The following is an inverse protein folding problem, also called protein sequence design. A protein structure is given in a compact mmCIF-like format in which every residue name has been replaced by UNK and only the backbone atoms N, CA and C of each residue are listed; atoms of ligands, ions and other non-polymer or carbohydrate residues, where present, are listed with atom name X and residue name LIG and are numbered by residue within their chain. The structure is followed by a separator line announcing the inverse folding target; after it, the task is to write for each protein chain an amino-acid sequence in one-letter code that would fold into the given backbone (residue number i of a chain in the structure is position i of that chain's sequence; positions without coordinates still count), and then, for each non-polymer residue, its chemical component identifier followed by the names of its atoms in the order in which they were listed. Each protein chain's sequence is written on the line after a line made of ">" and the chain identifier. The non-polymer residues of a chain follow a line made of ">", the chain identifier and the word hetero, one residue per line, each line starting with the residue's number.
data_IF_245038272915
#
_entry.id   IF_245038272915
#
_cell.length_a   1.000
_cell.length_b   1.000
_cell.length_c   1.000
_cell.angle_alpha   90.00
_cell.angle_beta   90.00
_cell.angle_gamma   90.00
#
_symmetry.space_group_name_H-M   'P 1'
#
loop_
_entity.id
_entity.type
_entity.pdbx_description
1 polymer ?
#
# COMPACT_ATOMS: atom_id res chain seq x y z
N UNK A 1 -30.21 51.36 15.27
CA UNK A 1 -29.24 50.63 15.82
C UNK A 1 -28.56 49.36 14.89
N UNK A 2 -29.07 48.43 14.12
CA UNK A 2 -28.35 47.11 13.80
C UNK A 2 -28.16 47.48 12.93
N UNK A 3 -27.29 48.68 12.22
CA UNK A 3 -26.33 49.33 11.10
C UNK A 3 -24.92 49.35 11.56
N UNK A 4 -25.16 50.09 13.04
CA UNK A 4 -23.84 49.74 13.64
C UNK A 4 -22.99 48.72 14.31
N UNK A 5 -23.51 47.49 14.50
CA UNK A 5 -23.23 46.71 14.87
C UNK A 5 -22.40 45.62 13.07
N UNK A 6 -23.15 45.71 12.47
CA UNK A 6 -22.68 44.84 11.37
C UNK A 6 -21.54 45.65 10.63
N UNK A 7 -21.62 46.60 10.59
CA UNK A 7 -20.30 47.27 10.11
C UNK A 7 -18.98 47.65 11.20
N UNK A 8 -19.30 46.78 12.29
CA UNK A 8 -18.21 46.19 13.58
C UNK A 8 -17.25 45.58 13.19
N UNK A 9 -18.15 44.05 12.96
CA UNK A 9 -17.56 42.96 12.48
C UNK A 9 -17.47 42.67 10.95
N UNK A 10 -17.58 43.61 9.61
CA UNK A 10 -17.46 43.47 8.51
C UNK A 10 -15.92 44.81 8.53
N UNK A 11 -15.68 45.37 9.31
CA UNK A 11 -14.44 45.91 8.91
C UNK A 11 -13.44 45.19 10.16
N UNK A 12 -13.47 44.31 11.44
CA UNK A 12 -12.53 43.28 11.62
C UNK A 12 -12.31 42.40 10.89
N UNK A 13 -13.38 42.09 10.28
CA UNK A 13 -12.92 40.90 8.76
C UNK A 13 -11.82 41.84 7.95
N UNK A 14 -12.18 42.72 7.67
CA UNK A 14 -11.48 43.48 6.27
C UNK A 14 -10.02 44.17 6.93
N UNK A 15 -9.70 44.08 8.45
CA UNK A 15 -8.59 44.33 9.03
C UNK A 15 -7.83 43.12 9.28
N UNK A 16 -8.16 41.97 9.14
CA UNK A 16 -6.94 40.57 8.85
C UNK A 16 -6.47 40.61 8.05
N UNK A 17 -5.21 41.08 8.13
CA UNK A 17 -3.95 41.36 6.99
C UNK A 17 -3.52 39.91 6.32
N UNK A 18 -3.87 38.62 7.15
CA UNK A 18 -3.53 37.98 6.49
C UNK A 18 -4.77 36.85 6.16
N UNK A 19 -4.77 36.63 5.20
CA UNK A 19 -5.93 35.21 4.88
C UNK A 19 -6.01 33.90 5.07
N UNK A 20 -4.38 33.77 5.27
CA UNK A 20 -3.61 32.18 5.58
C UNK A 20 -2.51 32.75 6.46
N UNK A 21 -2.24 32.00 7.91
CA UNK A 21 -0.74 32.07 8.64
C UNK A 21 0.25 30.82 8.73
N UNK A 22 1.16 30.57 8.11
CA UNK A 22 2.07 29.54 8.24
C UNK A 22 2.81 29.25 9.36
N UNK A 23 2.50 28.29 10.10
CA UNK A 23 3.10 27.57 11.39
C UNK A 23 3.45 26.83 11.32
N UNK A 24 4.96 26.68 12.34
CA UNK A 24 5.52 25.11 12.59
C UNK A 24 4.10 24.24 13.40
N UNK A 25 3.73 23.05 12.84
CA UNK A 25 2.19 22.37 13.28
C UNK A 25 2.85 21.25 14.25
N UNK A 26 4.09 21.07 14.39
CA UNK A 26 4.43 20.09 15.11
C UNK A 26 5.96 19.58 14.79
N UNK A 27 6.36 19.07 16.00
CA UNK A 27 8.02 18.20 15.60
C UNK A 27 7.39 16.50 15.89
N UNK A 28 8.49 15.98 14.52
CA UNK A 28 7.97 14.36 13.89
C UNK A 28 9.17 13.86 14.03
N UNK A 29 9.74 12.97 14.86
CA UNK A 29 11.12 12.14 15.09
C UNK A 29 10.82 11.23 14.05
N UNK A 30 11.87 10.83 13.23
CA UNK A 30 11.86 9.36 12.26
C UNK A 30 13.62 8.51 13.04
N UNK A 31 13.05 7.46 12.52
CA UNK A 31 14.51 6.42 13.39
C UNK A 31 14.00 5.26 12.64
N UNK A 32 15.09 5.27 11.54
CA UNK A 32 15.22 3.92 10.42
C UNK A 32 16.25 3.18 11.22
N UNK A 33 16.17 1.98 9.96
CA UNK A 33 17.56 1.19 9.67
C UNK A 33 17.63 0.97 7.98
N UNK A 34 18.51 0.96 7.57
CA UNK A 34 18.30 0.67 6.11
C UNK A 34 19.83 -0.24 5.81
N UNK A 35 19.91 -1.43 5.11
CA UNK A 35 20.90 -2.25 5.25
C UNK A 35 20.98 -2.62 3.70
N UNK A 36 22.56 -2.84 3.07
CA UNK A 36 22.36 -3.22 1.55
C UNK A 36 23.47 -4.21 1.93
N UNK A 37 23.24 -5.35 1.51
CA UNK A 37 24.31 -6.69 1.39
C UNK A 37 24.51 -7.15 -0.37
N UNK A 38 25.59 -6.98 -0.70
CA UNK A 38 25.73 -7.96 -1.81
C UNK A 38 26.82 -8.51 -1.89
N UNK A 39 26.87 -10.00 -2.47
CA UNK A 39 27.86 -10.77 -2.48
C UNK A 39 27.62 -11.73 -3.28
N UNK A 40 28.72 -12.34 -3.64
CA UNK A 40 28.93 -13.19 -4.71
C UNK A 40 29.23 -15.08 -3.73
N UNK A 41 28.44 -15.34 -3.95
CA UNK A 41 28.26 -16.38 -2.77
C UNK A 41 29.34 -17.88 -3.61
N UNK A 42 29.27 -17.84 -4.86
CA UNK A 42 29.66 -18.50 -5.82
C UNK A 42 30.19 -18.04 -7.29
N UNK A 43 31.75 -18.32 -7.18
CA UNK A 43 31.98 -17.61 -8.44
C UNK A 43 33.06 -18.75 -9.08
N UNK A 44 32.67 -19.80 -10.23
CA UNK A 44 33.68 -20.11 -10.90
C UNK A 44 34.10 -19.94 -12.22
N UNK A 45 34.66 -20.58 -13.17
CA UNK A 45 34.41 -20.57 -14.60
C UNK A 45 33.46 -20.02 -15.30
N UNK A 46 32.71 -21.33 -15.49
CA UNK A 46 31.23 -21.31 -15.67
C UNK A 46 30.35 -21.58 -14.94
N UNK A 47 30.04 -20.90 -13.82
CA UNK A 47 29.05 -20.58 -12.67
C UNK A 47 28.84 -19.40 -11.80
N UNK A 48 28.09 -18.53 -11.91
CA UNK A 48 28.17 -17.39 -10.97
C UNK A 48 26.67 -17.08 -10.44
N UNK A 49 27.07 -16.66 -8.77
CA UNK A 49 25.55 -16.83 -8.22
C UNK A 49 26.07 -15.39 -7.54
N UNK A 50 25.60 -14.27 -7.83
CA UNK A 50 25.27 -13.25 -7.40
C UNK A 50 24.41 -12.76 -6.48
N UNK A 51 24.14 -12.25 -5.18
CA UNK A 51 22.56 -11.96 -4.73
C UNK A 51 23.14 -10.57 -3.55
N UNK A 52 21.89 -9.76 -4.04
CA UNK A 52 21.79 -8.46 -3.05
C UNK A 52 20.24 -7.77 -2.27
N UNK A 53 20.88 -7.79 -1.05
CA UNK A 53 19.40 -7.68 0.12
C UNK A 53 19.49 -6.18 0.38
N UNK A 54 18.88 -5.99 0.02
CA UNK A 54 18.04 -4.40 0.52
C UNK A 54 17.09 -4.54 1.50
N UNK A 55 17.21 -3.85 2.76
CA UNK A 55 16.37 -3.77 4.19
C UNK A 55 15.86 -2.37 4.27
N UNK A 56 15.02 -2.11 4.43
CA UNK A 56 14.43 -0.50 5.12
C UNK A 56 13.31 -1.17 6.21
N UNK A 57 14.18 -0.48 7.36
CA UNK A 57 12.67 -0.41 8.60
C UNK A 57 12.56 0.94 8.74
N UNK A 58 11.84 1.75 8.97
CA UNK A 58 10.99 3.39 9.44
C UNK A 58 10.80 3.33 10.81
N UNK A 59 10.26 4.09 11.07
CA UNK A 59 9.58 4.49 12.84
C UNK A 59 9.64 5.62 12.80
N UNK A 60 8.13 6.75 13.01
CA UNK A 60 8.07 8.12 13.13
C UNK A 60 7.48 7.92 14.39
N UNK A 61 7.62 9.33 15.12
CA UNK A 61 6.69 9.36 16.20
C UNK A 61 6.21 11.23 16.26
N UNK A 62 4.94 11.40 16.54
CA UNK A 62 5.09 12.68 16.71
C UNK A 62 5.09 13.03 18.23
N UNK A 63 6.16 13.97 18.18
CA UNK A 63 6.59 14.42 19.56
C UNK A 63 5.78 15.33 19.96
N UNK A 64 5.52 16.95 19.49
CA UNK A 64 4.71 17.44 19.75
C UNK A 64 3.84 18.27 18.55
N UNK A 65 2.77 18.75 18.93
CA UNK A 65 1.88 19.41 17.59
C UNK A 65 1.91 20.57 18.47
N UNK A 66 0.86 21.69 17.53
CA UNK A 66 1.21 22.99 17.65
C UNK A 66 0.25 23.53 19.28
N UNK A 67 0.19 24.03 19.93
CA UNK A 67 -0.08 24.67 20.80
C UNK A 67 -1.69 24.52 20.83
N UNK A 68 -2.45 25.18 19.91
CA UNK A 68 -4.08 25.30 19.48
C UNK A 68 -4.15 23.84 19.11
N UNK A 69 -3.38 22.88 18.47
CA UNK A 69 -3.89 21.85 17.40
C UNK A 69 -3.75 20.51 19.16
N UNK A 70 -4.96 19.57 19.23
CA UNK A 70 -5.30 18.44 19.42
C UNK A 70 -4.60 17.57 18.75
N UNK A 71 -5.03 17.86 17.22
CA UNK A 71 -5.15 16.56 16.18
C UNK A 71 -5.11 17.18 14.97
N UNK A 72 -4.17 16.87 14.14
CA UNK A 72 -4.74 17.35 12.58
C UNK A 72 -4.89 16.49 11.60
N UNK A 73 -6.22 16.40 11.09
CA UNK A 73 -6.28 15.15 10.27
C UNK A 73 -5.94 15.75 8.49
N UNK A 74 -5.29 14.70 7.93
CA UNK A 74 -4.64 15.07 6.89
C UNK A 74 -4.79 14.38 5.48
N UNK A 75 -5.68 13.04 5.71
CA UNK A 75 -6.14 12.22 5.01
C UNK A 75 -7.31 12.38 4.39
N UNK A 76 -8.22 12.14 3.45
CA UNK A 76 -9.24 12.53 2.84
C UNK A 76 -10.35 11.41 3.56
N UNK A 77 -11.55 12.39 3.78
CA UNK A 77 -12.95 11.78 4.39
C UNK A 77 -13.86 11.58 3.26
N UNK A 78 -13.58 12.01 1.82
CA UNK A 78 -14.60 11.82 0.97
C UNK A 78 -14.76 10.36 0.36
N UNK A 79 -13.85 9.55 0.64
CA UNK A 79 -14.24 7.98 0.00
C UNK A 79 -14.70 7.20 1.19
N UNK A 80 -14.54 7.65 2.32
CA UNK A 80 -15.36 7.23 3.19
C UNK A 80 -15.67 7.42 5.06
N UNK A 81 -16.76 7.72 5.35
CA UNK A 81 -16.83 8.68 6.54
C UNK A 81 -16.74 8.02 7.74
N UNK A 82 -15.69 6.87 7.52
CA UNK A 82 -15.44 6.40 9.16
C UNK A 82 -13.58 5.97 8.67
N UNK A 83 -13.30 6.32 7.96
CA UNK A 83 -11.82 6.98 7.86
C UNK A 83 -10.95 7.86 8.06
N UNK A 84 -10.12 7.90 8.82
CA UNK A 84 -9.49 9.34 8.76
C UNK A 84 -7.90 9.02 8.99
N UNK A 85 -6.96 9.64 8.29
CA UNK A 85 -5.65 10.10 8.83
C UNK A 85 -5.13 11.02 9.85
N UNK A 86 -4.95 10.99 11.07
CA UNK A 86 -4.56 12.15 11.87
C UNK A 86 -3.19 11.98 12.49
N UNK A 87 -2.50 13.16 12.67
CA UNK A 87 -1.17 13.27 13.71
C UNK A 87 -2.13 14.11 15.16
N UNK A 88 -1.90 12.77 15.81
CA UNK A 88 -1.84 12.81 16.97
C UNK A 88 -1.00 13.39 18.18
N UNK A 89 -0.03 14.06 18.96
CA UNK A 89 0.72 13.74 19.81
C UNK A 89 0.89 12.18 20.48
N UNK A 90 1.85 11.97 20.38
CA UNK A 90 2.33 10.67 20.76
C UNK A 90 2.41 9.29 19.38
N UNK A 91 1.67 9.53 18.59
CA UNK A 91 1.10 8.90 17.81
C UNK A 91 2.65 8.94 16.47
N UNK A 92 1.68 7.91 15.44
CA UNK A 92 2.75 8.48 14.19
C UNK A 92 2.06 8.58 13.05
N UNK A 93 2.97 9.39 12.14
CA UNK A 93 2.21 9.07 10.50
C UNK A 93 1.97 8.13 9.87
N UNK A 94 0.78 8.17 9.49
CA UNK A 94 -0.25 6.86 8.93
C UNK A 94 -0.81 6.02 9.48
N UNK A 95 -0.90 6.61 11.07
CA UNK A 95 -2.48 5.99 12.08
C UNK A 95 -3.45 5.86 11.49
N UNK A 96 -4.28 5.29 11.43
CA UNK A 96 -5.39 4.88 10.52
C UNK A 96 -6.46 5.26 11.80
N UNK A 97 -7.34 6.12 11.97
CA UNK A 97 -8.45 6.19 12.99
C UNK A 97 -9.66 5.96 11.95
N UNK A 98 -10.87 5.39 12.88
CA UNK A 98 -12.05 5.15 12.20
C UNK A 98 -13.20 4.59 13.65
N UNK A 99 -14.10 4.06 12.97
CA UNK A 99 -15.33 3.19 13.89
C UNK A 99 -14.46 1.65 14.04
N UNK A 100 -14.89 1.66 15.76
CA UNK A 100 -14.74 0.10 16.19
C UNK A 100 -15.76 -0.65 16.48
N UNK A 101 -15.72 -1.91 17.11
CA UNK A 101 -16.51 -2.25 18.19
C UNK A 101 -15.88 -2.20 19.31
N UNK A 102 -17.13 -2.12 19.88
CA UNK A 102 -17.28 -1.77 21.29
C UNK A 102 -17.14 -3.04 22.24
N UNK A 103 -15.71 -3.03 23.07
CA UNK A 103 -15.38 -4.41 23.36
C UNK A 103 -15.67 -4.26 25.17
N UNK A 104 -15.55 -5.27 26.20
CA UNK A 104 -15.76 -5.68 27.51
C UNK A 104 -14.51 -5.63 27.91
N UNK A 105 -14.28 -5.52 29.64
CA UNK A 105 -13.11 -5.73 30.24
C UNK A 105 -12.12 -6.80 29.42
N UNK A 106 -12.69 -7.89 29.28
CA UNK A 106 -11.81 -9.12 28.68
C UNK A 106 -11.55 -9.27 27.11
N UNK A 107 -11.85 -7.56 26.25
CA UNK A 107 -11.40 -7.86 25.52
C UNK A 107 -12.72 -8.42 23.93
N UNK A 108 -13.87 -9.19 24.56
CA UNK A 108 -14.43 -9.93 23.79
C UNK A 108 -15.79 -8.27 23.19
N UNK A 109 -16.36 -8.78 21.93
CA UNK A 109 -17.31 -7.65 21.03
C UNK A 109 -18.29 -7.66 22.43
N UNK A 110 -19.06 -6.51 22.40
CA UNK A 110 -20.12 -6.21 23.03
C UNK A 110 -21.26 -5.97 22.00
N UNK A 111 -22.35 -7.06 22.21
CA UNK A 111 -23.67 -6.80 21.13
C UNK A 111 -24.79 -6.02 22.14
N UNK A 112 -25.60 -5.45 21.17
CA UNK A 112 -26.74 -4.71 21.76
C UNK A 112 -27.70 -5.59 21.97
N UNK A 113 -27.85 -5.48 23.42
CA UNK A 113 -29.26 -6.14 23.91
C UNK A 113 -30.99 -5.45 23.79
N UNK A 114 -30.85 -4.11 23.30
CA UNK A 114 -32.24 -3.38 22.63
C UNK A 114 -32.69 -3.17 21.98
N UNK A 115 -33.24 -2.61 21.37
CA UNK A 115 -33.46 -1.75 19.79
C UNK A 115 -33.12 -2.35 18.67
N UNK A 116 -33.65 -1.09 17.76
CA UNK A 116 -33.69 -2.42 16.29
C UNK A 116 -32.31 -3.10 15.63
N UNK A 117 -31.17 -3.02 16.32
CA UNK A 117 -29.90 -3.82 16.42
C UNK A 117 -29.75 -4.71 17.27
N UNK A 118 -30.87 -5.18 18.47
CA UNK A 118 -30.54 -6.40 19.12
C UNK A 118 -29.73 -6.95 18.49
N UNK A 119 -28.61 -7.99 19.28
CA UNK A 119 -27.85 -9.04 18.75
C UNK A 119 -26.97 -8.74 17.82
N UNK A 120 -26.83 -7.26 17.37
CA UNK A 120 -25.93 -6.97 16.14
C UNK A 120 -24.59 -6.55 17.45
N UNK A 121 -23.16 -6.16 16.72
CA UNK A 121 -22.17 -5.54 17.43
C UNK A 121 -22.58 -4.32 17.64
N UNK A 122 -22.24 -3.93 18.94
CA UNK A 122 -22.00 -2.47 19.50
C UNK A 122 -20.86 -1.84 18.44
N UNK A 123 -20.95 -0.49 18.13
CA UNK A 123 -19.84 0.28 17.87
C UNK A 123 -19.75 1.55 18.25
N UNK A 124 -18.51 1.75 18.65
CA UNK A 124 -17.83 3.27 18.49
C UNK A 124 -16.89 4.24 18.15
N UNK A 125 -16.55 5.10 18.26
CA UNK A 125 -15.35 5.80 17.30
C UNK A 125 -16.40 6.65 16.32
N UNK A 126 -17.35 7.38 16.68
CA UNK A 126 -18.04 8.15 16.09
C UNK A 126 -16.75 9.40 16.02
N UNK A 127 -16.85 10.25 14.41
CA UNK A 127 -16.00 11.02 14.27
C UNK A 127 -14.57 10.67 14.25
N UNK A 128 -14.43 9.16 14.00
CA UNK A 128 -12.85 8.84 13.39
C UNK A 128 -12.02 9.07 14.63
N UNK A 129 -12.62 8.53 16.10
CA UNK A 129 -11.62 8.91 17.42
C UNK A 129 -10.70 7.95 17.92
N UNK A 130 -11.57 6.33 16.79
CA UNK A 130 -10.15 5.03 17.62
C UNK A 130 -9.43 4.82 16.66
N UNK A 131 -8.07 5.10 16.93
CA UNK A 131 -7.25 4.31 15.92
C UNK A 131 -7.49 2.88 15.81
N UNK A 132 -8.21 2.41 14.68
CA UNK A 132 -7.65 1.12 13.94
C UNK A 132 -6.87 0.70 13.37
N UNK A 133 -5.58 1.47 13.03
CA UNK A 133 -4.56 0.82 12.23
C UNK A 133 -3.35 1.65 12.27
N UNK A 134 -1.92 1.21 11.08
CA UNK A 134 -1.47 2.22 10.90
C UNK A 134 -1.06 1.27 9.05
N UNK A 135 -0.69 2.27 8.62
CA UNK A 135 -0.31 2.04 7.48
C UNK A 135 0.83 1.68 6.86
N UNK A 136 1.61 2.14 8.16
CA UNK A 136 3.37 1.80 7.42
C UNK A 136 3.98 1.01 7.44
N UNK A 137 4.51 -0.01 7.33
CA UNK A 137 5.12 -1.44 7.05
C UNK A 137 6.23 -1.17 8.27
N UNK A 138 6.20 -2.19 8.93
CA UNK A 138 7.19 -2.29 9.92
C UNK A 138 8.95 -2.71 9.05
N UNK A 139 9.24 -3.51 8.20
CA UNK A 139 9.99 -2.97 7.50
C UNK A 139 9.54 -3.16 5.73
N UNK A 140 10.30 -2.75 4.90
CA UNK A 140 10.51 -3.55 3.41
C UNK A 140 11.60 -4.26 3.25
N UNK A 141 11.72 -5.04 1.99
CA UNK A 141 13.22 -5.89 1.81
C UNK A 141 12.84 -6.30 0.28
N UNK A 142 13.53 -5.84 -0.21
CA UNK A 142 14.13 -6.42 -1.50
C UNK A 142 15.12 -7.74 -1.95
N UNK A 143 14.67 -8.85 -2.36
CA UNK A 143 15.94 -9.76 -2.19
C UNK A 143 16.06 -10.29 -3.52
N UNK A 144 17.49 -9.69 -4.47
CA UNK A 144 17.16 -10.23 -5.78
C UNK A 144 18.73 -11.32 -5.59
N UNK A 145 18.70 -12.47 -6.55
CA UNK A 145 19.15 -13.54 -7.01
C UNK A 145 19.42 -13.05 -8.73
N UNK A 146 21.17 -13.49 -9.34
CA UNK A 146 21.16 -13.41 -10.16
C UNK A 146 21.82 -15.05 -10.58
N UNK A 147 22.04 -15.81 -11.11
CA UNK A 147 22.38 -16.64 -11.88
C UNK A 147 23.05 -16.97 -12.89
N UNK A 148 24.77 -16.86 -13.35
CA UNK A 148 25.03 -17.02 -14.35
C UNK A 148 25.48 -18.41 -14.39
N UNK A 149 25.11 -19.14 -15.81
CA UNK A 149 25.67 -20.33 -16.12
C UNK A 149 26.05 -20.40 -18.11
N UNK A 150 27.12 -20.27 -18.76
CA UNK A 150 27.63 -20.59 -19.78
C UNK A 150 26.44 -19.88 -20.92
N UNK A 151 26.27 -18.47 -20.85
CA UNK A 151 25.55 -17.63 -21.41
C UNK A 151 24.17 -17.47 -20.89
N UNK A 152 23.79 -18.05 -20.29
CA UNK A 152 22.61 -17.94 -19.72
C UNK A 152 23.02 -17.25 -18.25
N UNK A 153 21.61 -16.62 -18.20
CA UNK A 153 21.42 -15.27 -16.88
C UNK A 153 20.01 -15.55 -16.22
N UNK A 154 19.51 -16.08 -15.20
CA UNK A 154 18.90 -15.83 -14.47
C UNK A 154 18.54 -15.26 -13.38
N UNK A 155 17.39 -14.06 -13.67
CA UNK A 155 17.67 -12.93 -12.62
C UNK A 155 16.21 -13.08 -11.51
N UNK A 156 16.18 -13.31 -10.15
CA UNK A 156 14.78 -13.47 -9.44
C UNK A 156 14.52 -12.13 -8.73
N UNK A 157 13.53 -11.44 -8.45
CA UNK A 157 13.47 -10.09 -7.59
C UNK A 157 12.50 -10.87 -6.65
N UNK A 158 12.49 -11.04 -5.31
CA UNK A 158 11.87 -11.22 -4.17
C UNK A 158 11.75 -9.62 -3.58
N UNK A 159 10.20 -9.34 -3.34
CA UNK A 159 9.99 -8.07 -2.32
C UNK A 159 9.08 -8.49 -1.60
N UNK A 160 9.30 -8.19 -0.24
CA UNK A 160 8.68 -8.81 1.15
C UNK A 160 8.62 -7.23 1.89
N UNK A 161 7.21 -7.05 2.24
CA UNK A 161 6.61 -6.22 2.86
C UNK A 161 6.00 -6.35 4.40
N UNK A 162 6.71 -6.48 5.27
CA UNK A 162 5.60 -6.98 6.25
C UNK A 162 5.52 -5.72 7.55
N UNK A 163 4.09 -5.92 8.38
CA UNK A 163 3.12 -5.18 8.43
C UNK A 163 2.43 -4.04 7.98
N UNK A 164 2.08 -3.15 8.40
CA UNK A 164 0.82 -2.24 7.38
C UNK A 164 -0.35 -2.64 7.89
N UNK A 165 -1.26 -1.70 8.21
CA UNK A 165 -2.77 -1.59 7.97
C UNK A 165 -3.17 -1.28 6.40
N UNK A 166 -4.71 -1.68 5.95
CA UNK A 166 -4.65 -1.00 4.34
C UNK A 166 -6.35 -1.45 4.65
N UNK A 167 -7.32 -0.46 4.48
CA UNK A 167 -8.77 -0.67 4.32
C UNK A 167 -9.14 -0.74 3.04
N UNK A 168 -10.37 -1.78 3.27
CA UNK A 168 -10.57 -2.01 2.17
C UNK A 168 -12.32 -1.40 1.79
N UNK A 169 -12.60 -0.28 1.05
CA UNK A 169 -13.63 0.48 1.16
C UNK A 169 -14.55 -0.75 -0.45
N UNK A 170 -13.81 -1.19 -0.51
CA UNK A 170 -14.20 -1.96 -1.95
C UNK A 170 -14.60 -3.28 -1.09
N UNK A 171 -14.53 -3.97 -0.40
CA UNK A 171 -15.35 -5.15 0.19
C UNK A 171 -16.22 -4.44 1.10
N UNK A 172 -15.86 -2.95 1.99
CA UNK A 172 -16.92 -2.66 2.37
C UNK A 172 -18.12 -2.22 1.68
N UNK A 173 -18.38 -1.87 0.81
CA UNK A 173 -19.22 -1.42 -0.12
C UNK A 173 -20.08 -2.71 -0.89
N UNK A 174 -18.76 -3.44 -1.61
CA UNK A 174 -19.70 -5.33 -1.87
C UNK A 174 -20.57 -5.37 -0.74
N UNK A 175 -20.12 -5.86 0.58
CA UNK A 175 -20.44 -6.21 1.49
C UNK A 175 -22.43 -5.44 2.11
N UNK A 176 -22.05 -4.17 1.93
CA UNK A 176 -23.22 -3.41 2.28
C UNK A 176 -24.53 -3.79 1.19
N UNK A 177 -24.19 -3.65 -0.29
CA UNK A 177 -24.80 -4.32 -1.16
C UNK A 177 -24.98 -5.73 -1.44
N UNK A 178 -24.55 -6.77 -0.62
CA UNK A 178 -24.56 -8.08 -0.58
C UNK A 178 -23.89 -8.99 -1.78
N UNK A 179 -23.58 -8.23 -2.68
CA UNK A 179 -22.78 -8.82 -3.56
C UNK A 179 -21.06 -9.14 -3.65
N UNK A 180 -21.08 -9.42 -2.40
CA UNK A 180 -19.65 -10.22 -2.44
C UNK A 180 -20.07 -11.63 -2.24
N UNK A 181 -18.96 -12.90 -2.28
CA UNK A 181 -18.73 -13.91 -2.10
C UNK A 181 -19.13 -14.06 -0.16
N UNK A 182 -18.23 -13.73 0.33
CA UNK A 182 -18.47 -13.48 1.96
C UNK A 182 -19.87 -13.52 2.06
N UNK A 183 -20.77 -12.26 1.80
CA UNK A 183 -21.91 -11.94 2.38
C UNK A 183 -23.01 -13.47 1.80
N UNK A 184 -22.87 -13.73 0.22
CA UNK A 184 -23.70 -14.75 -0.58
C UNK A 184 -23.38 -15.72 0.24
N UNK A 185 -22.47 -16.52 1.09
CA UNK A 185 -21.83 -17.89 2.06
C UNK A 185 -22.44 -17.31 3.29
N UNK A 186 -22.58 -16.06 3.58
CA UNK A 186 -23.01 -16.39 4.97
C UNK A 186 -25.07 -16.03 4.99
N UNK A 187 -25.72 -15.50 4.08
CA UNK A 187 -26.79 -15.43 3.52
C UNK A 187 -27.61 -17.54 3.25
N UNK A 188 -25.98 -18.28 3.21
CA UNK A 188 -26.72 -19.34 2.33
C UNK A 188 -26.78 -20.41 3.83
N UNK A 189 -25.62 -19.83 4.53
CA UNK A 189 -25.38 -20.57 5.88
C UNK A 189 -26.49 -19.69 6.91
N UNK A 190 -27.33 -18.48 6.77
CA UNK A 190 -28.14 -18.18 8.09
C UNK A 190 -27.58 -17.19 8.84
N UNK A 191 -26.03 -17.22 9.02
CA UNK A 191 -25.44 -16.18 10.04
C UNK A 191 -23.98 -16.10 9.52
N UNK A 192 -23.98 -14.98 10.19
CA UNK A 192 -22.15 -14.37 10.05
C UNK A 192 -21.19 -14.68 11.63
N UNK A 193 -20.14 -15.54 11.71
CA UNK A 193 -19.32 -15.62 12.79
C UNK A 193 -18.09 -14.79 12.83
N UNK A 194 -18.23 -13.65 13.71
CA UNK A 194 -17.24 -12.80 14.03
C UNK A 194 -17.08 -13.08 15.84
N UNK A 195 -15.64 -13.24 15.80
CA UNK A 195 -15.03 -13.27 16.68
C UNK A 195 -15.37 -15.04 17.51
N UNK A 196 -16.11 -15.65 16.80
CA UNK A 196 -16.47 -17.09 17.42
C UNK A 196 -17.75 -16.85 17.92
N UNK A 197 -18.83 -15.74 17.83
CA UNK A 197 -19.91 -15.23 18.17
C UNK A 197 -20.88 -15.47 16.65
N UNK A 198 -22.20 -16.06 16.88
CA UNK A 198 -22.60 -16.00 15.48
C UNK A 198 -23.67 -15.24 15.92
N UNK A 199 -23.85 -14.58 14.40
CA UNK A 199 -25.08 -13.50 14.29
C UNK A 199 -26.05 -13.35 12.94
N UNK A 200 -27.06 -13.97 13.45
CA UNK A 200 -27.95 -14.29 12.53
C UNK A 200 -28.72 -13.51 11.48
N UNK A 201 -28.67 -12.11 12.08
CA UNK A 201 -29.06 -11.50 11.53
C UNK A 201 -28.37 -10.51 10.63
N UNK A 202 -27.95 -11.93 9.22
CA UNK A 202 -26.83 -10.97 8.26
C UNK A 202 -26.66 -9.91 7.94
N UNK A 203 -28.25 -9.62 7.22
CA UNK A 203 -28.57 -8.56 6.48
C UNK A 203 -28.28 -6.81 7.23
N UNK A 204 -28.39 -7.16 8.96
CA UNK A 204 -28.85 -6.31 9.89
C UNK A 204 -27.04 -6.06 10.09
N UNK A 205 -26.37 -7.12 10.19
CA UNK A 205 -24.47 -6.87 10.48
C UNK A 205 -24.31 -6.30 9.23
N UNK A 206 -24.44 -6.62 7.70
CA UNK A 206 -23.85 -5.72 6.93
C UNK A 206 -24.31 -4.65 6.47
N UNK A 207 -25.46 -4.45 6.47
CA UNK A 207 -26.17 -3.33 6.18
C UNK A 207 -26.50 -2.29 6.98
N UNK A 208 -26.35 -2.39 8.16
CA UNK A 208 -26.44 -1.23 9.22
C UNK A 208 -25.24 -1.30 10.23
N UNK A 209 -24.17 -2.43 10.13
CA UNK A 209 -22.75 -2.12 10.97
C UNK A 209 -21.86 -1.82 10.46
N UNK A 210 -20.94 -2.85 9.29
CA UNK A 210 -20.28 -2.88 9.18
C UNK A 210 -19.78 -2.51 7.22
N UNK A 211 -21.06 -2.55 7.23
CA UNK A 211 -20.65 -2.10 5.28
C UNK A 211 -20.54 -0.71 5.04
N UNK A 212 -20.45 -0.67 4.27
CA UNK A 212 -20.56 0.49 2.89
C UNK A 212 -19.81 1.88 3.70
N UNK A 213 -19.95 2.86 3.27
CA UNK A 213 -18.66 4.41 3.78
C UNK A 213 -18.84 4.43 5.16
N UNK A 214 -19.50 4.66 5.84
CA UNK A 214 -19.76 4.74 7.35
C UNK A 214 -20.06 3.26 7.95
N UNK A 215 -19.53 2.73 7.33
CA UNK A 215 -19.22 1.10 8.95
C UNK A 215 -18.31 1.42 9.33
N UNK A 216 -18.31 0.00 10.07
CA UNK A 216 -16.88 -0.83 11.06
C UNK A 216 -15.84 -0.77 10.62
N UNK A 217 -14.65 0.73 10.36
CA UNK A 217 -13.48 0.52 10.11
C UNK A 217 -12.41 -0.18 10.86
N UNK A 218 -12.99 -0.60 11.42
CA UNK A 218 -11.46 -2.21 11.97
C UNK A 218 -12.01 -2.96 11.00
N UNK A 219 -13.44 -4.27 11.02
CA UNK A 219 -13.91 -4.97 10.58
C UNK A 219 -13.01 -5.45 9.03
N UNK A 220 -12.76 -3.88 7.93
CA UNK A 220 -12.57 -3.90 7.02
C UNK A 220 -10.85 -4.17 6.68
N UNK A 221 -10.18 -3.06 8.30
CA UNK A 221 -8.98 -3.32 8.21
C UNK A 221 -8.13 -4.87 7.74
N UNK A 222 -7.40 -4.99 6.81
CA UNK A 222 -6.74 -6.33 6.75
C UNK A 222 -4.88 -5.62 7.14
N UNK A 223 -4.17 -6.60 7.22
CA UNK A 223 -2.47 -6.60 7.45
C UNK A 223 -2.22 -6.59 5.91
N UNK A 224 -1.45 -5.86 5.89
CA UNK A 224 -0.50 -5.57 3.93
C UNK A 224 0.21 -6.52 4.05
N UNK A 225 0.74 -7.27 4.86
CA UNK A 225 1.52 -8.05 5.35
C UNK A 225 1.86 -9.27 3.58
N UNK A 226 2.82 -9.51 2.87
CA UNK A 226 3.44 -9.86 1.83
C UNK A 226 4.25 -10.37 1.13
N UNK A 227 4.58 -11.16 0.72
CA UNK A 227 6.21 -11.65 -0.31
C UNK A 227 5.10 -11.52 -1.76
N UNK A 228 6.55 -11.07 -2.48
CA UNK A 228 6.23 -11.14 -4.04
C UNK A 228 7.45 -11.95 -4.74
N UNK A 229 7.22 -12.59 -5.75
CA UNK A 229 8.27 -12.84 -6.81
C UNK A 229 7.89 -11.40 -7.71
N UNK A 230 8.18 -10.77 -7.56
CA UNK A 230 8.21 -9.21 -8.38
C UNK A 230 8.82 -9.07 -9.78
N UNK A 231 10.11 -9.92 -10.21
CA UNK A 231 10.47 -9.99 -11.49
C UNK A 231 11.03 -11.64 -11.79
N UNK A 232 11.31 -11.80 -12.54
CA UNK A 232 12.03 -13.47 -13.10
C UNK A 232 12.68 -12.98 -14.36
N UNK A 233 13.91 -13.13 -14.97
CA UNK A 233 14.15 -12.53 -16.47
C UNK A 233 15.30 -13.88 -16.26
N UNK A 234 14.78 -14.26 -17.66
CA UNK A 234 15.67 -15.04 -18.29
C UNK A 234 16.52 -14.92 -19.40
N UNK A 235 17.68 -14.48 -19.63
CA UNK A 235 18.43 -13.70 -20.39
C UNK A 235 19.63 -15.04 -20.84
N UNK A 236 19.44 -14.79 -22.19
CA UNK A 236 20.74 -15.87 -23.30
C UNK A 236 21.26 -14.39 -24.04
N UNK A 237 22.96 -15.13 -23.75
CA UNK A 237 24.06 -14.37 -24.51
C UNK A 237 24.96 -15.18 -24.97
N UNK A 238 24.42 -15.19 -26.87
CA UNK A 238 25.27 -16.14 -27.75
C UNK A 238 26.30 -15.86 -27.90
N UNK A 239 27.36 -16.96 -28.33
CA UNK A 239 28.60 -16.88 -27.85
C UNK A 239 29.29 -15.96 -28.81
N UNK A 240 30.59 -15.68 -28.90
CA UNK A 240 30.89 -14.76 -29.93
C UNK A 240 31.51 -15.20 -31.02
N UNK A 241 31.60 -16.58 -31.30
CA UNK A 241 32.03 -17.11 -31.99
C UNK A 241 31.06 -17.28 -33.35
N UNK A 242 29.86 -17.35 -32.87
CA UNK A 242 28.86 -17.30 -33.52
C UNK A 242 28.33 -15.97 -34.31
N UNK A 243 28.95 -14.90 -33.51
CA UNK A 243 28.88 -13.66 -34.59
C UNK A 243 30.02 -12.88 -35.23
N UNK A 244 30.85 -13.78 -34.63
CA UNK A 244 32.13 -13.70 -36.08
C UNK A 244 31.60 -14.00 -37.64
N UNK A 245 31.19 -15.11 -37.25
CA UNK A 245 30.62 -15.40 -38.99
C UNK A 245 29.76 -14.62 -39.61
N UNK A 246 28.90 -13.65 -38.89
CA UNK A 246 28.18 -13.11 -39.57
C UNK A 246 28.57 -11.50 -40.07
N UNK A 247 30.33 -11.15 -39.34
CA UNK A 247 31.08 -9.71 -39.71
C UNK A 247 29.84 -8.56 -39.23
N UNK A 248 28.87 -8.41 -38.91
CA UNK A 248 28.08 -6.74 -38.72
C UNK A 248 27.46 -7.42 -37.44
N UNK A 249 27.63 -8.32 -36.81
CA UNK A 249 27.02 -8.25 -35.18
C UNK A 249 27.79 -8.80 -34.57
N UNK A 250 28.09 -7.80 -33.42
CA UNK A 250 29.32 -8.16 -32.26
C UNK A 250 28.33 -9.07 -31.44
N UNK A 251 27.48 -8.32 -30.64
CA UNK A 251 26.86 -9.46 -29.69
C UNK A 251 24.73 -9.52 -30.12
N UNK A 252 24.21 -10.54 -29.67
CA UNK A 252 22.91 -10.81 -29.43
C UNK A 252 22.84 -11.28 -28.21
N UNK A 253 21.72 -10.82 -27.63
CA UNK A 253 21.37 -11.13 -26.35
C UNK A 253 19.49 -11.43 -26.63
N UNK A 254 18.91 -12.76 -25.89
CA UNK A 254 17.54 -12.63 -26.28
C UNK A 254 17.02 -12.76 -24.41
N UNK A 255 15.98 -12.08 -24.23
CA UNK A 255 15.92 -11.56 -22.83
C UNK A 255 14.45 -12.01 -22.58
N UNK A 256 13.83 -12.74 -21.75
CA UNK A 256 12.47 -12.98 -21.43
C UNK A 256 12.33 -12.27 -20.19
N UNK A 257 11.28 -11.58 -19.99
CA UNK A 257 10.83 -10.92 -18.77
C UNK A 257 9.71 -10.67 -18.17
N UNK A 258 9.59 -11.68 -17.05
CA UNK A 258 7.98 -11.43 -16.19
C UNK A 258 8.31 -10.94 -14.66
N UNK A 259 7.01 -10.20 -14.67
CA UNK A 259 6.57 -9.16 -13.48
C UNK A 259 5.69 -9.59 -12.95
N UNK A 260 5.41 -9.24 -11.44
CA UNK A 260 4.43 -9.48 -10.45
C UNK A 260 3.86 -10.59 -10.95
N UNK A 261 4.82 -11.47 -10.80
CA UNK A 261 4.06 -13.15 -11.16
C UNK A 261 3.34 -13.50 -10.27
N UNK A 262 3.31 -13.84 -9.65
CA UNK A 262 2.80 -13.74 -7.83
C UNK A 262 2.64 -13.67 -6.48
N UNK A 263 2.17 -13.54 -5.62
CA UNK A 263 2.12 -13.36 -4.01
C UNK A 263 2.72 -15.21 -3.98
N UNK A 264 3.58 -15.14 -3.10
CA UNK A 264 4.29 -16.29 -2.17
C UNK A 264 3.61 -16.47 -1.02
N UNK A 265 3.23 -15.20 -0.31
CA UNK A 265 2.12 -15.17 0.96
C UNK A 265 1.69 -13.65 0.57
N UNK A 266 0.61 -13.50 1.40
CA UNK A 266 -0.24 -12.28 1.82
C UNK A 266 -1.28 -12.79 2.66
N UNK A 267 -1.51 -12.07 3.34
CA UNK A 267 -2.38 -11.36 4.12
C UNK A 267 -3.87 -11.19 3.97
N UNK A 268 -3.90 -10.09 3.17
CA UNK A 268 -4.90 -9.41 2.63
C UNK A 268 -5.80 -10.68 1.69
N UNK A 269 -6.89 -10.57 1.60
CA UNK A 269 -7.61 -11.28 0.25
C UNK A 269 -7.35 -10.89 -1.31
N UNK A 270 -6.86 -9.13 -1.22
CA UNK A 270 -6.99 -8.68 -2.45
C UNK A 270 -5.40 -8.34 -2.71
N UNK A 271 -4.75 -7.45 -3.65
CA UNK A 271 -3.57 -7.18 -3.67
C UNK A 271 -3.38 -5.53 -2.90
N UNK A 272 -2.52 -6.00 -1.70
CA UNK A 272 -1.92 -5.25 -0.36
C UNK A 272 -1.12 -3.72 -1.15
N UNK A 273 -0.56 -3.84 -2.36
CA UNK A 273 0.05 -2.29 -2.81
C UNK A 273 -1.11 -1.83 -3.62
N UNK A 274 -2.23 -2.13 -3.26
CA UNK A 274 -3.43 -0.96 -3.96
C UNK A 274 -3.82 -0.03 -2.82
N UNK A 275 -3.55 1.26 -3.64
CA UNK A 275 -3.62 2.65 -2.56
C UNK A 275 -4.39 3.30 -3.21
N UNK A 276 -4.96 4.45 -3.25
CA UNK A 276 -5.89 5.15 -3.86
C UNK A 276 -5.15 6.16 -4.09
N UNK A 277 -4.44 6.66 -3.50
CA UNK A 277 -3.46 7.39 -4.35
C UNK A 277 -1.59 7.05 -3.86
N UNK A 278 -0.44 7.53 -4.69
CA UNK A 278 0.78 7.68 -3.74
C UNK A 278 1.40 9.24 -2.48
N UNK A 279 0.11 9.78 -2.56
CA UNK A 279 0.06 10.65 -1.39
C UNK A 279 0.14 10.24 -0.19
N UNK A 280 0.96 10.77 0.64
CA UNK A 280 0.94 10.36 2.12
C UNK A 280 -0.89 10.44 2.80
N UNK A 281 -1.40 10.99 2.17
CA UNK A 281 -2.72 11.18 2.38
C UNK A 281 -3.72 10.37 2.40
N UNK A 282 -3.32 9.49 1.59
CA UNK A 282 -4.43 8.50 0.42
C UNK A 282 -3.39 6.76 1.03
N UNK A 283 -2.68 6.97 2.05
CA UNK A 283 -2.22 5.67 2.31
C UNK A 283 -3.20 4.56 3.06
N UNK A 284 -3.13 3.16 3.41
CA UNK A 284 -3.91 2.93 3.63
C UNK A 284 -5.50 2.67 3.53
N UNK A 285 -5.83 3.28 2.52
CA UNK A 285 -7.43 2.65 1.69
C UNK A 285 -6.76 2.65 0.38
N UNK A 286 -7.57 1.51 0.19
CA UNK A 286 -8.42 1.08 -1.38
C UNK A 286 -9.50 0.98 -1.21
N UNK A 287 -9.62 1.64 -3.00
CA UNK A 287 -11.10 1.79 -3.37
C UNK A 287 -11.48 1.44 -4.67
N UNK A 288 -11.99 0.38 -5.05
CA UNK A 288 -12.20 -0.05 -6.69
C UNK A 288 -10.87 0.00 -7.35
N UNK A 289 -9.31 0.13 -6.82
CA UNK A 289 -8.18 -0.05 -7.53
C UNK A 289 -8.17 -1.69 -8.42
N UNK A 290 -7.59 -1.13 -9.79
CA UNK A 290 -6.84 -2.56 -10.14
C UNK A 290 -6.19 -3.28 -9.67
N UNK A 291 -5.87 -4.44 -9.56
CA UNK A 291 -5.11 -5.34 -9.30
C UNK A 291 -3.95 -4.89 -9.95
N UNK A 292 -2.84 -5.04 -9.72
CA UNK A 292 -1.52 -5.11 -10.28
C UNK A 292 -1.35 -6.25 -11.55
N UNK A 293 -1.20 -5.76 -13.07
CA UNK A 293 -1.20 -6.75 -14.15
C UNK A 293 0.45 -7.15 -13.73
N UNK A 294 0.43 -8.93 -14.00
CA UNK A 294 1.03 -9.11 -15.03
C UNK A 294 2.06 -8.85 -16.31
N UNK A 295 3.08 -8.47 -16.14
CA UNK A 295 3.57 -8.46 -17.67
C UNK A 295 4.57 -9.71 -17.86
N UNK A 296 4.43 -9.63 -19.14
CA UNK A 296 5.45 -10.82 -19.62
C UNK A 296 5.96 -9.88 -20.75
N UNK A 297 7.53 -9.63 -21.01
CA UNK A 297 8.34 -9.18 -22.28
C UNK A 297 9.23 -10.33 -22.75
N UNK A 298 9.14 -9.68 -24.33
CA UNK A 298 10.59 -10.56 -24.52
C UNK A 298 11.54 -8.92 -25.42
N UNK A 299 12.98 -9.38 -25.11
CA UNK A 299 13.70 -8.22 -25.71
C UNK A 299 15.26 -8.83 -26.37
N UNK A 300 14.99 -8.59 -27.28
CA UNK A 300 16.59 -8.95 -28.52
C UNK A 300 17.41 -7.85 -28.10
N UNK A 301 18.34 -7.73 -27.67
CA UNK A 301 19.50 -6.37 -28.06
C UNK A 301 20.78 -7.00 -28.77
N UNK A 302 20.35 -6.36 -30.10
CA UNK A 302 21.86 -6.49 -31.37
C UNK A 302 22.69 -5.27 -31.16
N UNK A 303 23.89 -5.92 -30.95
CA UNK A 303 24.81 -4.59 -30.80
C UNK A 303 25.55 -5.29 -32.39
N UNK A 304 26.10 -3.95 -33.33
CA UNK A 304 26.73 -4.47 -34.55
C UNK A 304 28.02 -3.43 -34.79
N UNK A 305 28.66 -3.33 -35.34
CA UNK A 305 29.95 -2.97 -35.60
C UNK A 305 29.48 -1.64 -37.08
N UNK A 306 29.87 -0.34 -36.54
CA UNK A 306 29.56 0.85 -37.28
C UNK A 306 30.17 0.51 -38.35
N UNK A 307 30.08 0.43 -39.61
CA UNK A 307 30.82 0.23 -40.84
C UNK A 307 31.35 2.09 -40.93
N UNK A 308 32.36 2.32 -40.87
CA UNK A 308 33.04 3.88 -40.99
C UNK A 308 32.90 3.94 -42.36
N UNK A 309 32.16 4.80 -42.93
CA UNK A 309 31.99 5.51 -43.95
C UNK A 309 33.47 5.59 -44.41
N UNK A 310 34.10 4.83 -45.50
CA UNK A 310 34.83 5.18 -46.28
C UNK A 310 35.07 7.23 -46.90
N UNK A 311 35.12 8.24 -46.09
CA UNK A 311 35.36 9.40 -46.52
C UNK A 311 36.72 8.91 -48.01
N UNK A 312 36.12 8.89 -49.13
CA UNK A 312 36.57 8.92 -50.01
C UNK A 312 37.11 11.05 -50.53
N UNK A 313 38.65 10.47 -49.75
CA UNK A 313 39.34 12.08 -49.88
C UNK A 313 39.33 12.14 -51.34
N UNK A 314 38.64 12.78 -52.72
CA UNK A 314 38.98 13.09 -53.58
C UNK A 314 40.06 14.42 -53.39
N UNK A 315 40.88 14.50 -53.59
CA UNK A 315 42.19 15.18 -54.31
C UNK A 315 42.06 15.60 -55.56
N UNK A 316 41.64 17.02 -55.75
CA UNK A 316 41.65 17.96 -56.72
C UNK A 316 42.77 18.29 -56.61
#
# INVERSE_FOLDING_TARGET
>A
RDDVESRGLGDVYKRQPYAYRYVNAGDIQNRGWELTVDATPVLTPDFTWKTSLNFSSNRNKIKELHEELKELVYGPSSFSSSYAMKLVKGGSIGDIYGKAFVRDAEGNIVYQTEGDHKGLPAVEGEGNTIKVGNANPRFIMGWNHTFSYKGFSLYLLLDWRYGGKILSQTQAEMDLYGVSQVTALARDRGYVTLEGQQIDNVKGFYKNIVGGRAGVTEYYMYDATNLRLREVSLNYTFPKKWMQKTKVLKDLQLAFVARNLCFLYKKAPFDPDLVLSTGNDNQGIEVFGMPTTRSLGFTVTVSYTHLRAHETRRHL
#
